data_IF_366707766890
#
_entry.id   IF_366707766890
#
_cell.length_a   1.000
_cell.length_b   1.000
_cell.length_c   1.000
_cell.angle_alpha   90.00
_cell.angle_beta   90.00
_cell.angle_gamma   90.00
#
_symmetry.space_group_name_H-M   'P 1'
#
loop_
_entity.id
_entity.type
_entity.pdbx_description
1 polymer ?
#
# COMPACT_ATOMS: atom_id res chain seq x y z
N UNK A 1 52.32 14.62 -47.38
CA UNK A 1 53.39 15.20 -46.17
C UNK A 1 51.58 15.05 -45.23
N UNK A 2 50.87 13.60 -45.09
CA UNK A 2 49.45 13.80 -44.36
C UNK A 2 50.17 13.21 -43.27
N UNK A 3 50.72 12.41 -42.44
CA UNK A 3 51.16 11.40 -41.71
C UNK A 3 51.23 12.02 -40.04
N UNK A 4 52.39 12.80 -40.18
CA UNK A 4 53.00 13.21 -38.58
C UNK A 4 51.60 13.63 -38.06
N UNK A 5 50.56 14.73 -38.39
CA UNK A 5 49.21 15.00 -37.98
C UNK A 5 48.24 14.51 -37.94
N UNK A 6 47.91 13.01 -38.22
CA UNK A 6 47.19 12.51 -38.03
C UNK A 6 47.49 11.25 -37.07
N UNK A 7 48.83 10.89 -36.95
CA UNK A 7 49.79 10.08 -35.76
C UNK A 7 49.31 10.70 -34.49
N UNK A 8 49.59 12.58 -34.21
CA UNK A 8 49.75 12.96 -33.04
C UNK A 8 47.95 12.78 -32.58
N UNK A 9 47.54 13.10 -33.52
CA UNK A 9 45.54 12.75 -33.33
C UNK A 9 45.53 11.86 -32.62
N UNK A 10 45.87 10.52 -33.51
CA UNK A 10 45.68 9.29 -32.83
C UNK A 10 46.51 9.21 -31.73
N UNK A 11 47.59 9.69 -31.32
CA UNK A 11 48.03 9.39 -29.99
C UNK A 11 47.49 10.72 -28.91
N UNK A 12 46.53 11.31 -29.49
CA UNK A 12 46.45 12.06 -28.68
C UNK A 12 44.59 12.11 -28.23
N UNK A 13 44.81 10.99 -28.43
CA UNK A 13 43.15 10.85 -28.32
C UNK A 13 43.74 10.31 -27.11
N UNK A 14 42.25 10.73 -26.29
CA UNK A 14 42.84 9.96 -24.85
C UNK A 14 42.23 8.29 -24.47
N UNK A 15 43.32 7.84 -24.40
CA UNK A 15 42.91 6.53 -23.68
C UNK A 15 42.14 6.26 -23.22
N UNK A 16 40.68 5.72 -23.91
CA UNK A 16 39.20 5.28 -23.16
C UNK A 16 38.51 5.79 -24.11
N UNK A 17 37.80 4.93 -24.79
CA UNK A 17 36.61 5.35 -25.14
C UNK A 17 35.59 5.09 -23.52
N UNK A 18 34.90 5.89 -23.03
CA UNK A 18 34.32 6.30 -21.83
C UNK A 18 33.34 4.80 -22.90
N UNK A 19 34.00 3.69 -22.31
CA UNK A 19 32.43 2.53 -22.70
C UNK A 19 31.96 2.26 -21.18
N UNK A 20 30.70 2.22 -21.58
CA UNK A 20 29.78 1.69 -20.37
C UNK A 20 30.14 0.20 -20.05
N UNK A 21 30.10 0.08 -19.08
CA UNK A 21 29.93 -1.11 -18.37
C UNK A 21 29.47 -2.42 -18.01
N UNK A 22 29.09 -3.48 -18.60
CA UNK A 22 27.91 -4.33 -17.62
C UNK A 22 28.33 -4.98 -16.85
N UNK A 23 27.88 -4.49 -15.56
CA UNK A 23 28.65 -5.05 -14.19
C UNK A 23 27.28 -6.19 -13.59
N UNK A 24 28.29 -6.92 -12.48
CA UNK A 24 26.94 -7.92 -11.73
C UNK A 24 26.77 -6.93 -10.33
N UNK A 25 26.00 -6.63 -9.79
CA UNK A 25 25.58 -6.31 -8.58
C UNK A 25 26.28 -6.95 -7.34
N UNK A 26 26.88 -6.37 -6.83
CA UNK A 26 27.75 -7.11 -5.47
C UNK A 26 26.81 -6.45 -4.16
N UNK A 27 27.03 -5.42 -4.00
CA UNK A 27 25.97 -4.31 -2.70
C UNK A 27 25.28 -3.77 -2.96
N UNK A 28 24.14 -3.27 -2.75
CA UNK A 28 23.62 -1.92 -2.74
C UNK A 28 23.45 -1.11 -1.22
N UNK A 29 23.72 -0.11 -1.20
CA UNK A 29 23.51 0.81 -0.16
C UNK A 29 21.97 1.72 -0.61
N UNK A 30 21.50 1.61 0.13
CA UNK A 30 19.91 2.61 -0.25
C UNK A 30 19.80 3.70 0.60
N UNK A 31 21.00 3.98 1.69
CA UNK A 31 21.03 5.42 2.23
C UNK A 31 22.12 6.25 1.42
N UNK A 32 22.79 5.59 1.15
CA UNK A 32 23.56 6.19 -0.05
C UNK A 32 23.36 6.56 -1.55
N UNK A 33 22.21 5.21 -1.83
CA UNK A 33 22.16 4.94 -3.28
C UNK A 33 23.09 4.82 -3.72
N UNK A 34 23.94 4.00 -3.39
CA UNK A 34 25.22 3.67 -4.66
C UNK A 34 24.91 2.08 -4.32
N UNK A 35 25.91 1.50 -5.39
CA UNK A 35 26.09 0.15 -5.56
C UNK A 35 27.93 -0.43 -6.18
N UNK A 36 27.93 -1.28 -5.24
CA UNK A 36 29.08 -2.51 -5.76
C UNK A 36 28.99 -3.21 -6.67
N UNK A 37 29.79 -3.03 -7.71
CA UNK A 37 29.81 -4.02 -9.18
C UNK A 37 30.80 -4.53 -9.44
N UNK A 38 30.90 -5.99 -9.83
CA UNK A 38 31.78 -6.26 -10.29
C UNK A 38 31.82 -6.30 -11.92
N UNK A 39 32.54 -5.63 -13.07
CA UNK A 39 32.55 -6.02 -14.70
C UNK A 39 32.26 -7.27 -14.84
N UNK A 40 31.56 -7.72 -15.74
CA UNK A 40 31.45 -9.30 -16.62
C UNK A 40 32.97 -9.71 -17.30
N UNK A 41 33.61 -8.52 -17.68
CA UNK A 41 35.28 -8.61 -18.41
C UNK A 41 36.05 -8.78 -17.56
N UNK A 42 35.99 -9.18 -16.17
CA UNK A 42 37.39 -9.44 -15.19
C UNK A 42 37.78 -8.45 -15.01
N UNK A 43 37.29 -7.15 -15.25
CA UNK A 43 37.74 -5.59 -14.69
C UNK A 43 38.06 -5.72 -12.91
N UNK A 44 37.90 -4.35 -12.82
CA UNK A 44 38.34 -4.25 -11.17
C UNK A 44 37.07 -4.24 -11.43
N UNK A 45 36.75 -4.50 -9.64
CA UNK A 45 35.27 -4.32 -9.15
C UNK A 45 35.40 -2.34 -9.06
N UNK A 46 34.31 -2.00 -9.05
CA UNK A 46 33.43 -0.69 -9.12
C UNK A 46 32.79 -0.09 -7.42
N UNK A 47 33.48 0.73 -6.89
CA UNK A 47 32.86 0.91 -5.47
C UNK A 47 32.34 2.23 -5.14
N UNK A 48 30.52 1.91 -4.69
CA UNK A 48 30.32 3.70 -4.64
C UNK A 48 29.68 4.06 -5.85
N UNK A 49 29.05 3.08 -6.73
CA UNK A 49 28.61 3.63 -8.01
C UNK A 49 26.96 4.31 -8.16
N UNK A 50 27.11 5.88 -8.26
CA UNK A 50 25.53 6.40 -8.15
C UNK A 50 24.34 5.94 -8.72
N UNK A 51 23.34 5.61 -7.92
CA UNK A 51 21.92 5.44 -8.77
C UNK A 51 21.21 6.80 -8.71
N UNK A 52 21.64 7.67 -8.53
CA UNK A 52 21.16 8.64 -8.73
C UNK A 52 22.46 10.13 -8.81
N UNK A 53 22.07 10.84 -8.91
CA UNK A 53 23.20 11.86 -9.21
C UNK A 53 23.56 12.85 -7.81
N UNK A 54 22.95 12.67 -6.69
CA UNK A 54 23.65 12.92 -5.13
C UNK A 54 23.41 11.67 -4.44
N UNK A 55 24.57 11.57 -3.86
CA UNK A 55 24.82 10.30 -2.91
C UNK A 55 24.18 10.87 -1.37
N UNK A 56 23.77 12.12 -1.38
CA UNK A 56 23.42 12.50 -0.27
C UNK A 56 21.76 13.13 -0.08
N UNK A 57 21.43 12.89 -1.71
CA UNK A 57 20.11 13.10 -2.04
C UNK A 57 18.87 11.71 -1.73
N UNK A 58 17.86 12.71 -0.88
CA UNK A 58 16.48 11.70 -0.40
C UNK A 58 15.60 12.09 -1.63
N UNK A 59 15.77 12.91 -2.94
CA UNK A 59 14.48 13.19 -3.45
C UNK A 59 14.96 12.92 -4.73
N UNK A 60 13.99 12.25 -5.62
CA UNK A 60 14.14 12.31 -7.46
C UNK A 60 13.60 10.73 -7.30
N UNK A 61 14.03 10.28 -9.25
CA UNK A 61 13.95 8.62 -9.12
C UNK A 61 14.95 8.37 -8.79
N UNK A 62 14.62 6.84 -7.89
CA UNK A 62 15.64 6.16 -7.56
C UNK A 62 15.44 4.64 -8.03
N UNK A 63 16.29 3.80 -9.08
CA UNK A 63 15.99 2.00 -9.31
C UNK A 63 17.14 1.77 -8.29
N UNK A 64 16.80 0.72 -7.30
CA UNK A 64 17.94 -0.31 -6.26
C UNK A 64 17.14 -1.54 -7.10
N UNK A 65 18.61 -2.01 -7.56
CA UNK A 65 18.90 -3.46 -8.34
C UNK A 65 19.10 -4.27 -7.36
N UNK A 66 18.35 -5.78 -7.73
CA UNK A 66 18.91 -6.84 -6.65
C UNK A 66 20.23 -7.09 -6.85
N UNK A 67 20.57 -7.67 -5.63
CA UNK A 67 22.14 -7.87 -5.60
C UNK A 67 21.82 -9.71 -6.60
N UNK A 68 23.24 -10.20 -7.14
CA UNK A 68 23.43 -10.60 -8.60
C UNK A 68 22.58 -10.51 -9.73
N UNK A 69 22.13 -9.43 -9.80
CA UNK A 69 21.53 -8.66 -10.96
C UNK A 69 22.49 -8.15 -11.79
N UNK A 70 22.35 -7.66 -13.46
CA UNK A 70 23.45 -6.95 -14.25
C UNK A 70 23.04 -5.60 -14.31
N UNK A 71 23.90 -4.58 -14.59
CA UNK A 71 23.60 -3.10 -14.27
C UNK A 71 24.86 -2.75 -15.60
N UNK A 72 24.46 -1.23 -16.13
CA UNK A 72 25.34 -0.88 -16.83
C UNK A 72 25.69 0.14 -16.17
N UNK A 73 27.22 0.63 -16.30
CA UNK A 73 27.56 1.26 -15.75
C UNK A 73 28.65 2.26 -16.65
N UNK A 74 28.04 4.07 -16.63
CA UNK A 74 28.65 4.80 -17.51
C UNK A 74 30.40 5.40 -16.60
N UNK A 75 31.05 5.86 -17.17
CA UNK A 75 31.87 6.75 -16.11
C UNK A 75 31.85 8.37 -16.61
N UNK A 76 31.61 8.99 -15.22
CA UNK A 76 31.77 10.86 -15.18
C UNK A 76 33.12 11.06 -15.57
N UNK A 77 33.73 11.80 -15.71
CA UNK A 77 34.74 12.57 -15.76
C UNK A 77 36.14 11.38 -16.00
N UNK A 78 36.93 10.98 -16.88
CA UNK A 78 38.01 10.46 -17.13
C UNK A 78 38.23 9.10 -16.10
N UNK A 79 36.92 8.18 -15.70
CA UNK A 79 36.60 7.11 -15.16
C UNK A 79 36.64 7.50 -13.55
N UNK A 80 36.77 8.25 -13.18
CA UNK A 80 36.67 9.09 -11.47
C UNK A 80 35.35 8.50 -10.71
N UNK A 81 34.38 8.67 -11.37
CA UNK A 81 33.40 8.06 -11.04
C UNK A 81 32.31 7.76 -12.10
N UNK A 82 31.09 6.74 -11.43
CA UNK A 82 30.40 5.20 -11.75
C UNK A 82 29.33 5.92 -11.79
N UNK A 83 28.30 6.05 -12.72
CA UNK A 83 26.84 5.86 -12.75
C UNK A 83 25.52 4.93 -13.34
N UNK A 84 24.64 4.47 -12.43
CA UNK A 84 24.38 2.95 -12.88
C UNK A 84 23.36 3.87 -14.33
N UNK A 85 23.34 3.35 -15.45
CA UNK A 85 22.91 4.33 -16.57
C UNK A 85 21.44 3.10 -16.98
N UNK A 86 21.31 1.88 -16.97
CA UNK A 86 20.46 0.86 -16.70
C UNK A 86 20.73 -0.07 -15.87
N UNK A 87 19.18 -1.05 -15.26
CA UNK A 87 19.29 -1.79 -14.21
C UNK A 87 18.28 -2.82 -14.92
N UNK A 88 18.95 -4.44 -14.97
CA UNK A 88 17.90 -5.25 -15.37
C UNK A 88 17.16 -5.59 -14.15
N UNK A 89 17.11 -6.52 -13.03
CA UNK A 89 16.32 -6.70 -12.20
C UNK A 89 16.67 -5.67 -10.97
N UNK A 90 15.21 -5.31 -10.25
CA UNK A 90 15.29 -4.22 -8.92
C UNK A 90 14.27 -5.10 -7.86
N UNK A 91 14.78 -4.59 -6.99
CA UNK A 91 14.25 -4.52 -5.80
C UNK A 91 12.97 -4.19 -5.05
N UNK A 92 13.62 -2.70 -5.73
CA UNK A 92 12.37 -1.76 -4.91
C UNK A 92 12.75 -0.17 -6.33
N UNK A 93 11.52 0.08 -6.68
CA UNK A 93 11.32 1.69 -7.08
C UNK A 93 10.86 2.87 -6.58
N UNK A 94 11.80 4.36 -6.21
CA UNK A 94 11.47 5.30 -5.22
C UNK A 94 11.19 6.32 -6.17
N UNK A 95 10.47 7.01 -6.19
CA UNK A 95 10.16 8.59 -6.39
C UNK A 95 9.37 9.58 -5.07
N UNK A 96 10.30 10.53 -5.15
CA UNK A 96 10.28 11.50 -4.27
C UNK A 96 10.69 12.95 -4.74
N UNK A 97 9.33 13.68 -4.34
CA UNK A 97 8.70 14.82 -5.33
C UNK A 97 8.51 15.83 -4.18
N UNK A 98 8.94 16.22 -3.30
CA UNK A 98 8.87 17.17 -2.18
C UNK A 98 8.43 16.34 -1.10
N UNK A 99 6.82 16.73 -0.86
CA UNK A 99 6.00 15.83 0.39
C UNK A 99 5.54 15.01 -0.31
N UNK A 100 5.77 14.38 -1.71
CA UNK A 100 5.11 13.45 -2.11
C UNK A 100 6.33 11.98 -2.58
N UNK A 101 5.94 10.83 -1.78
CA UNK A 101 6.39 9.61 -2.44
C UNK A 101 5.61 8.69 -3.17
N UNK A 102 6.33 7.97 -3.44
CA UNK A 102 5.91 6.36 -4.20
C UNK A 102 7.19 5.50 -4.28
N UNK A 103 6.67 4.38 -3.61
CA UNK A 103 7.56 3.14 -3.66
C UNK A 103 7.08 1.63 -4.29
N UNK A 104 7.30 1.12 -5.08
CA UNK A 104 7.21 -0.41 -5.72
C UNK A 104 8.13 -1.62 -5.29
N UNK A 105 8.02 -2.20 -4.76
CA UNK A 105 8.52 -3.38 -4.42
C UNK A 105 7.88 -4.51 -4.65
N UNK A 106 8.85 -5.70 -4.07
CA UNK A 106 8.25 -7.00 -3.97
C UNK A 106 7.01 -7.37 -2.61
N UNK A 107 6.79 -6.77 -1.48
CA UNK A 107 6.00 -5.90 -0.80
C UNK A 107 4.34 -5.31 -1.00
N UNK A 108 4.76 -5.00 -2.31
CA UNK A 108 3.56 -3.80 -2.87
C UNK A 108 3.85 -2.25 -2.94
N UNK A 109 2.73 -1.78 -2.94
CA UNK A 109 3.39 -0.09 -3.49
C UNK A 109 2.63 0.79 -2.85
N UNK A 110 3.66 1.61 -2.29
CA UNK A 110 3.01 2.65 -1.06
C UNK A 110 3.33 4.04 -1.90
N UNK A 111 1.80 5.02 -1.57
CA UNK A 111 1.74 5.84 -2.20
C UNK A 111 1.77 7.23 -0.83
N UNK A 112 2.34 8.57 -0.67
CA UNK A 112 2.38 8.79 0.64
C UNK A 112 2.19 10.36 0.49
N UNK A 113 1.20 11.36 0.50
CA UNK A 113 1.33 12.82 0.33
C UNK A 113 1.43 13.43 1.24
N UNK A 114 2.50 14.36 1.86
CA UNK A 114 2.27 14.95 3.62
C UNK A 114 1.99 13.72 3.92
N UNK A 115 1.24 13.86 5.13
CA UNK A 115 0.25 13.12 6.16
C UNK A 115 -0.62 11.79 5.84
N UNK A 116 -0.94 11.89 4.00
CA UNK A 116 -2.24 11.18 3.45
C UNK A 116 -0.90 10.07 3.39
N UNK A 117 -1.54 8.53 2.99
CA UNK A 117 -0.88 7.82 2.80
C UNK A 117 -1.46 6.23 2.21
N UNK A 118 -1.84 5.73 1.08
CA UNK A 118 -1.73 4.88 0.22
C UNK A 118 -1.23 3.10 0.07
N UNK A 119 -1.72 2.37 0.70
CA UNK A 119 -0.66 1.43 0.80
C UNK A 119 -1.40 0.07 0.21
N UNK A 120 -0.98 -0.52 -1.16
CA UNK A 120 -1.35 -1.99 -1.51
C UNK A 120 -0.17 -2.90 -0.99
N UNK A 121 -0.65 -3.74 -0.20
CA UNK A 121 -0.17 -4.74 0.14
C UNK A 121 -0.36 -6.65 -0.58
N UNK A 122 0.14 -7.27 -0.25
CA UNK A 122 -0.27 -8.92 -0.75
C UNK A 122 -1.49 -9.36 0.49
N UNK A 123 -1.93 -8.39 1.51
CA UNK A 123 -2.82 -9.17 2.17
C UNK A 123 -4.04 -8.06 2.16
N UNK A 124 -3.94 -6.35 1.86
CA UNK A 124 -4.86 -5.73 2.43
C UNK A 124 -4.29 -4.21 1.42
N UNK A 125 -5.98 -3.37 1.11
CA UNK A 125 -5.45 -2.19 0.99
C UNK A 125 -5.65 -1.25 2.21
N UNK A 126 -4.91 -0.75 2.42
CA UNK A 126 -4.71 0.35 3.34
C UNK A 126 -4.30 1.83 3.11
N UNK A 127 -5.33 2.81 3.54
CA UNK A 127 -5.21 4.07 3.71
C UNK A 127 -5.08 4.87 5.31
N UNK A 128 -4.00 5.63 5.18
CA UNK A 128 -4.36 6.45 6.52
C UNK A 128 -3.66 5.38 7.54
N UNK A 129 -2.24 4.58 7.09
CA UNK A 129 -2.35 3.31 8.31
C UNK A 129 -3.35 2.51 8.74
N UNK A 130 -5.07 2.42 8.87
CA UNK A 130 -5.64 1.35 8.61
C UNK A 130 -6.47 1.66 10.22
N UNK A 131 -6.34 2.45 10.55
CA UNK A 131 -6.84 2.38 12.06
C UNK A 131 -7.87 2.84 12.37
N UNK A 132 -8.84 3.06 11.42
CA UNK A 132 -10.35 3.33 11.65
C UNK A 132 -10.91 1.91 11.59
N UNK A 133 -10.52 0.76 10.94
CA UNK A 133 -11.21 -0.44 10.69
C UNK A 133 -11.39 -0.72 9.26
N UNK A 134 -12.23 -1.10 8.78
CA UNK A 134 -12.39 -2.19 7.81
C UNK A 134 -13.27 -1.25 6.72
N UNK A 135 -12.98 -0.91 5.73
CA UNK A 135 -14.12 -0.26 4.68
C UNK A 135 -15.49 -0.37 5.04
N UNK A 136 -16.37 0.50 4.96
CA UNK A 136 -18.06 0.08 5.19
C UNK A 136 -18.60 -1.11 4.15
N UNK A 137 -18.97 -2.15 4.41
CA UNK A 137 -19.96 -2.74 3.09
C UNK A 137 -21.13 -2.13 2.58
N UNK A 138 -21.35 -1.49 2.28
CA UNK A 138 -22.85 -0.34 2.40
C UNK A 138 -23.99 -1.67 1.96
N UNK A 139 -23.87 -2.83 0.91
CA UNK A 139 -25.02 -3.57 0.58
C UNK A 139 -25.51 -4.75 2.28
N UNK A 140 -24.26 -4.97 3.05
CA UNK A 140 -24.09 -5.95 4.25
C UNK A 140 -24.56 -4.68 5.47
N UNK A 141 -24.47 -3.42 5.56
CA UNK A 141 -25.11 -2.52 6.34
C UNK A 141 -26.76 -2.56 5.96
N UNK A 142 -26.64 -2.43 4.74
CA UNK A 142 -28.33 -1.95 4.65
C UNK A 142 -28.91 -3.52 4.46
N UNK A 143 -28.33 -4.38 4.60
CA UNK A 143 -29.25 -5.68 4.90
C UNK A 143 -29.54 -5.67 6.44
N UNK A 144 -28.21 -5.66 7.48
CA UNK A 144 -28.71 -5.22 8.90
C UNK A 144 -29.56 -3.81 9.10
N UNK A 145 -29.85 -3.19 8.50
CA UNK A 145 -30.89 -2.50 8.44
C UNK A 145 -32.08 -2.52 8.50
N UNK A 146 -32.10 -3.40 7.13
CA UNK A 146 -33.74 -4.81 6.61
C UNK A 146 -34.22 -4.95 7.83
N UNK A 147 -33.11 -5.79 8.44
CA UNK A 147 -33.16 -6.61 9.74
C UNK A 147 -33.76 -6.00 10.86
N UNK A 148 -33.13 -4.85 11.08
CA UNK A 148 -33.78 -3.73 11.92
C UNK A 148 -35.20 -3.17 11.89
N UNK A 149 -35.23 -3.06 10.41
CA UNK A 149 -36.25 -2.87 10.22
C UNK A 149 -38.07 -3.23 10.18
N UNK A 150 -37.54 -5.15 9.52
CA UNK A 150 -38.44 -5.92 10.57
C UNK A 150 -38.51 -6.30 11.22
N UNK A 151 -37.91 -6.09 12.31
CA UNK A 151 -38.15 -6.31 13.86
C UNK A 151 -38.83 -5.29 14.21
N UNK A 152 -38.54 -3.93 14.18
CA UNK A 152 -39.80 -2.65 13.99
C UNK A 152 -41.18 -2.86 13.17
N UNK A 153 -40.82 -3.65 12.60
CA UNK A 153 -42.67 -3.68 11.76
C UNK A 153 -43.48 -4.60 12.69
N UNK A 154 -42.50 -5.70 13.05
CA UNK A 154 -43.17 -7.28 13.52
C UNK A 154 -43.45 -6.36 15.28
N UNK A 155 -43.20 -5.72 15.56
CA UNK A 155 -43.50 -4.83 17.34
C UNK A 155 -44.39 -3.69 16.62
N UNK A 156 -44.30 -2.89 15.25
CA UNK A 156 -45.82 -2.33 15.02
C UNK A 156 -46.92 -3.12 14.98
N UNK A 157 -46.65 -4.03 14.25
CA UNK A 157 -48.10 -5.22 14.50
C UNK A 157 -48.74 -5.54 15.70
N UNK A 158 -47.22 -6.24 16.53
CA UNK A 158 -47.67 -6.76 17.99
C UNK A 158 -48.87 -5.52 18.96
N UNK A 159 -48.18 -4.78 18.69
CA UNK A 159 -48.87 -3.47 19.35
C UNK A 159 -50.09 -3.42 18.74
N UNK A 160 -50.31 -2.79 17.58
CA UNK A 160 -51.40 -2.42 16.61
C UNK A 160 -52.53 -3.68 16.84
N UNK A 161 -52.08 -4.81 17.00
CA UNK A 161 -53.01 -6.27 17.34
C UNK A 161 -53.32 -6.28 18.23
N UNK A 162 -52.79 -5.95 19.73
CA UNK A 162 -52.65 -6.34 20.93
C UNK A 162 -54.57 -6.65 21.19
N UNK A 163 -54.78 -7.53 22.37
CA UNK A 163 -55.71 -6.86 22.99
C UNK A 163 -55.76 -7.67 24.35
N UNK A 164 -56.58 -7.49 25.32
CA UNK A 164 -56.94 -7.53 26.56
C UNK A 164 -57.47 -8.64 26.75
N UNK A 165 -57.31 -9.71 27.20
CA UNK A 165 -58.12 -11.14 27.60
C UNK A 165 -58.38 -10.30 29.34
N UNK A 166 -59.95 -11.15 29.62
CA UNK A 166 -60.23 -10.62 30.85
C UNK A 166 -61.19 -12.19 30.91
N UNK A 167 -61.29 -12.48 32.16
CA UNK A 167 -62.19 -13.84 32.83
C UNK A 167 -62.74 -12.87 33.83
N UNK A 168 -62.90 -11.44 33.69
CA UNK A 168 -63.85 -11.31 34.90
C UNK A 168 -65.76 -11.33 34.01
N UNK A 169 -66.49 -12.32 35.12
CA UNK A 169 -67.54 -12.65 35.01
C UNK A 169 -67.96 -11.01 35.21
N UNK A 170 -68.82 -10.34 34.29
CA UNK A 170 -69.96 -9.35 34.01
C UNK A 170 -71.13 -9.83 34.74
N UNK A 171 -71.12 -10.17 35.84
CA UNK A 171 -72.12 -9.69 37.60
C UNK A 171 -72.21 -8.79 38.25
N UNK A 172 -73.42 -8.63 39.16
CA UNK A 172 -73.39 -7.39 40.11
C UNK A 172 -72.87 -7.20 40.77
N UNK A 173 -71.47 -8.17 41.26
CA UNK A 173 -70.68 -8.13 41.97
C UNK A 173 -69.64 -6.72 42.20
N UNK A 174 -69.23 -6.33 42.76
CA UNK A 174 -68.13 -5.09 43.37
C UNK A 174 -66.85 -5.56 43.32
N UNK A 175 -66.53 -6.56 43.19
CA UNK A 175 -64.95 -7.22 43.06
C UNK A 175 -64.64 -6.60 42.23
N UNK A 176 -63.42 -6.17 41.95
CA UNK A 176 -62.80 -6.01 40.60
C UNK A 176 -62.29 -7.12 39.60
N UNK A 177 -62.51 -6.88 38.45
CA UNK A 177 -61.64 -8.72 37.64
C UNK A 177 -60.28 -8.10 37.44
N UNK A 178 -59.89 -9.30 37.48
CA UNK A 178 -58.29 -9.11 37.38
C UNK A 178 -58.03 -9.02 36.29
N UNK A 179 -57.38 -8.04 35.35
CA UNK A 179 -56.61 -8.17 33.88
C UNK A 179 -55.54 -9.17 34.13
N UNK A 180 -55.47 -10.36 33.43
CA UNK A 180 -53.85 -11.02 32.91
C UNK A 180 -53.15 -10.73 31.54
N UNK A 181 -51.68 -10.14 32.50
CA UNK A 181 -50.81 -9.84 31.14
C UNK A 181 -50.73 -10.60 30.07
N UNK A 182 -50.69 -9.76 29.03
CA UNK A 182 -50.14 -10.94 28.33
C UNK A 182 -48.90 -12.03 27.99
N UNK A 183 -49.24 -13.23 27.49
CA UNK A 183 -48.00 -14.48 27.30
C UNK A 183 -47.05 -14.03 26.59
N UNK A 184 -47.48 -13.22 25.72
CA UNK A 184 -46.39 -13.14 24.36
C UNK A 184 -45.43 -11.84 24.65
N UNK A 185 -43.78 -12.18 24.80
CA UNK A 185 -42.94 -10.93 24.77
C UNK A 185 -42.20 -10.55 23.64
N UNK A 186 -41.97 -9.34 23.42
CA UNK A 186 -41.09 -9.22 22.20
C UNK A 186 -39.60 -9.53 22.70
N UNK A 187 -39.12 -10.13 21.51
CA UNK A 187 -37.71 -10.20 21.38
C UNK A 187 -36.47 -8.84 21.43
N UNK A 188 -35.38 -9.40 21.88
CA UNK A 188 -34.76 -8.25 21.81
C UNK A 188 -33.99 -7.84 20.27
N UNK A 189 -33.95 -7.06 19.75
CA UNK A 189 -33.16 -6.64 19.10
C UNK A 189 -31.50 -6.96 18.85
N UNK A 190 -31.41 -7.82 17.89
CA UNK A 190 -29.66 -8.12 17.79
C UNK A 190 -28.92 -6.91 17.87
N UNK A 191 -27.47 -7.00 18.42
CA UNK A 191 -26.84 -5.94 18.01
C UNK A 191 -26.30 -5.77 16.87
N UNK A 192 -25.16 -4.54 16.22
CA UNK A 192 -24.74 -4.28 15.22
C UNK A 192 -23.25 -5.32 15.87
N UNK A 193 -22.91 -5.97 14.94
CA UNK A 193 -21.97 -6.06 15.20
C UNK A 193 -20.42 -5.67 14.04
N UNK A 194 -19.56 -5.05 14.28
CA UNK A 194 -18.73 -4.62 13.32
C UNK A 194 -18.10 -4.90 12.38
N UNK A 195 -17.89 -6.66 12.18
CA UNK A 195 -17.70 -8.03 11.68
C UNK A 195 -18.02 -7.97 10.18
N UNK A 196 -19.38 -7.60 10.44
CA UNK A 196 -20.94 -8.06 9.89
C UNK A 196 -20.66 -7.31 8.59
N UNK A 197 -20.49 -5.78 8.60
CA UNK A 197 -20.52 -4.95 7.61
C UNK A 197 -19.14 -4.04 7.37
N UNK A 198 -18.25 -4.50 7.92
CA UNK A 198 -16.48 -4.53 7.20
C UNK A 198 -15.78 -4.94 6.43
N UNK A 199 -15.31 -4.44 5.59
CA UNK A 199 -14.25 -5.11 4.63
C UNK A 199 -12.46 -5.60 5.21
N UNK A 200 -12.13 -6.65 5.31
CA UNK A 200 -11.09 -7.06 5.85
C UNK A 200 -10.14 -6.57 5.09
N UNK A 201 -10.02 -6.70 3.89
CA UNK A 201 -9.16 -6.33 3.06
C UNK A 201 -9.00 -4.94 2.64
N UNK A 202 -10.10 -3.86 2.56
CA UNK A 202 -9.72 -2.39 2.83
C UNK A 202 -9.90 -1.89 3.84
N UNK A 203 -8.82 -1.29 4.36
CA UNK A 203 -8.67 -0.65 5.69
C UNK A 203 -8.48 1.17 5.60
N UNK A 204 -9.32 2.01 6.22
CA UNK A 204 -8.88 3.33 6.56
C UNK A 204 -8.56 3.94 7.60
#
# INVERSE_FOLDING_TARGET
MQNLRNVIRQLAQPDGETVALVCTVDAVDKSSRTVDCSPINEGAPLLGVNLQANQEGECGVCLFPEIGSYVVVGFVSEGAAGVVLLTEKIESAEIVIGDTSAVISADGVRINVGDISANLSKSAVTFNGGDLGGLVKVQALTDKLNELIQTVNALITSYNTHTHITTATVGASTAPGVLSPTEQTAQQAQPFNRSDYENEKVKH
#
